data_IF_933871108390
#
_entry.id   IF_933871108390
#
_cell.length_a   1.000
_cell.length_b   1.000
_cell.length_c   1.000
_cell.angle_alpha   90.00
_cell.angle_beta   90.00
_cell.angle_gamma   90.00
#
_symmetry.space_group_name_H-M   'P 1'
#
loop_
_entity.id
_entity.type
_entity.pdbx_description
1 polymer ?
#
# COMPACT_ATOMS: atom_id res chain seq x y z
N UNK A 1 -16.18 2.12 -5.22
CA UNK A 1 -15.01 1.75 -5.97
C UNK A 1 -14.08 1.95 -5.61
N UNK A 2 -12.68 0.81 -5.88
CA UNK A 2 -11.32 0.96 -5.54
C UNK A 2 -10.60 2.07 -6.75
N UNK A 3 -9.70 2.16 -6.39
CA UNK A 3 -8.77 2.71 -7.92
C UNK A 3 -7.39 2.72 -7.39
N UNK A 4 -6.38 2.46 -8.02
CA UNK A 4 -4.92 2.63 -8.17
C UNK A 4 -4.53 3.66 -7.55
N UNK A 5 -3.68 3.70 -7.00
CA UNK A 5 -3.30 4.43 -5.87
C UNK A 5 -3.65 5.42 -4.52
N UNK A 6 -5.27 4.75 -4.50
CA UNK A 6 -5.76 5.00 -3.28
C UNK A 6 -5.12 4.16 -1.68
N UNK A 7 -5.37 4.97 -0.75
CA UNK A 7 -5.21 4.54 0.30
C UNK A 7 -6.53 4.00 1.05
N UNK A 8 -6.14 2.47 1.55
CA UNK A 8 -7.63 1.51 2.08
C UNK A 8 -7.49 1.29 3.39
N UNK A 9 -8.02 1.40 4.34
CA UNK A 9 -8.22 0.18 5.59
C UNK A 9 -8.08 -1.07 5.59
N UNK A 10 -7.51 -1.97 5.57
CA UNK A 10 -7.68 -3.34 5.80
C UNK A 10 -7.28 -4.42 6.68
N UNK A 11 -7.97 -5.05 7.19
CA UNK A 11 -7.46 -5.96 8.10
C UNK A 11 -6.59 -7.13 7.31
N UNK A 12 -5.41 -7.67 7.88
CA UNK A 12 -3.78 -7.93 7.65
C UNK A 12 -4.42 -9.18 8.89
N UNK A 13 -4.69 -9.08 9.45
CA UNK A 13 -4.50 -10.49 10.68
C UNK A 13 -4.88 -11.76 10.23
N UNK A 14 -4.12 -13.01 10.14
CA UNK A 14 -3.03 -12.76 11.42
C UNK A 14 -1.58 -11.93 10.82
N UNK A 15 -1.47 -11.49 11.15
CA UNK A 15 0.29 -11.37 10.76
C UNK A 15 1.29 -12.68 11.15
N UNK A 16 2.25 -12.52 9.88
CA UNK A 16 3.27 -13.95 10.46
C UNK A 16 4.62 -13.73 10.16
N UNK A 17 5.86 -13.89 10.84
CA UNK A 17 7.05 -13.63 10.88
C UNK A 17 7.22 -11.98 10.20
N UNK A 18 7.41 -11.69 9.58
CA UNK A 18 7.94 -10.46 8.70
C UNK A 18 6.98 -9.75 7.98
N UNK A 19 5.69 -10.35 8.19
CA UNK A 19 4.50 -10.22 7.52
C UNK A 19 3.84 -9.14 8.34
N UNK A 20 3.50 -7.72 7.90
CA UNK A 20 2.22 -7.31 9.03
C UNK A 20 1.29 -7.66 9.41
N UNK A 21 0.43 -7.71 10.07
CA UNK A 21 -1.35 -8.03 10.59
C UNK A 21 -1.40 -6.77 10.83
N UNK A 22 -2.71 -7.09 12.08
CA UNK A 22 -3.39 -5.71 12.36
C UNK A 22 -4.31 -5.17 11.02
N UNK A 23 -5.32 -4.31 11.64
CA UNK A 23 -6.12 -3.41 10.68
C UNK A 23 -5.27 -2.28 10.40
N UNK A 24 -4.89 -2.08 9.65
CA UNK A 24 -4.04 -1.09 9.06
C UNK A 24 -3.99 -0.36 7.72
N UNK A 25 -3.89 0.44 7.06
CA UNK A 25 -3.61 1.05 6.05
C UNK A 25 -3.07 0.58 4.78
N UNK A 26 -3.53 0.24 3.95
CA UNK A 26 -2.88 -0.06 2.61
C UNK A 26 -2.80 0.49 1.38
N UNK A 27 -1.82 0.84 0.97
CA UNK A 27 -1.90 1.49 -0.72
C UNK A 27 -2.27 0.19 -1.85
N UNK A 28 -3.30 0.73 -2.80
CA UNK A 28 -3.74 0.08 -3.68
C UNK A 28 -3.32 0.42 -4.60
N UNK A 29 -1.84 -1.22 -5.01
CA UNK A 29 -0.87 -0.94 -6.31
C UNK A 29 -1.50 -1.70 -7.67
N UNK A 30 -2.51 -2.61 -7.55
CA UNK A 30 -3.00 -3.32 -8.57
C UNK A 30 -3.43 -2.01 -10.22
N UNK A 31 -3.37 -2.98 -10.90
CA UNK A 31 -3.67 -2.05 -12.00
C UNK A 31 -5.16 -1.99 -12.69
N UNK A 32 -5.21 -1.45 -12.98
CA UNK A 32 -6.82 -0.66 -12.43
C UNK A 32 -7.75 -1.51 -13.47
N UNK A 33 -7.26 -1.69 -14.72
CA UNK A 33 -7.83 -2.60 -15.87
C UNK A 33 -8.64 -4.08 -14.68
N UNK A 34 -7.72 -4.77 -13.81
CA UNK A 34 -8.10 -5.49 -12.64
C UNK A 34 -8.86 -5.39 -11.85
N UNK A 35 -8.76 -3.99 -11.46
CA UNK A 35 -9.62 -3.44 -9.92
C UNK A 35 -11.05 -3.46 -10.68
N UNK A 36 -11.08 -2.71 -12.49
CA UNK A 36 -12.41 -2.33 -12.85
C UNK A 36 -13.21 -4.14 -12.83
N UNK A 37 -12.50 -4.90 -13.86
CA UNK A 37 -13.25 -6.65 -13.81
C UNK A 37 -13.06 -7.11 -12.33
N UNK A 38 -12.48 -6.46 -11.29
CA UNK A 38 -13.65 -6.77 -9.98
C UNK A 38 -12.72 -8.39 -9.85
N UNK A 39 -11.52 -8.46 -10.08
CA UNK A 39 -10.56 -9.52 -9.70
C UNK A 39 -10.49 -9.78 -8.13
N UNK A 40 -10.57 -10.74 -7.61
CA UNK A 40 -11.22 -11.23 -6.24
C UNK A 40 -10.02 -11.16 -5.78
N UNK A 41 -8.51 -10.83 -5.32
CA UNK A 41 -7.48 -10.59 -5.05
C UNK A 41 -7.19 -8.77 -5.30
N UNK A 42 -6.58 -8.10 -4.84
CA UNK A 42 -5.61 -6.99 -4.59
C UNK A 42 -4.52 -6.78 -4.32
N UNK A 43 -3.54 -6.52 -5.43
CA UNK A 43 -1.89 -6.25 -5.00
C UNK A 43 -1.52 -4.66 -4.24
N UNK A 44 -1.59 -5.09 -2.53
CA UNK A 44 -1.46 -3.92 -1.90
C UNK A 44 -0.02 -3.87 -1.83
N UNK A 45 0.02 -2.78 -0.79
CA UNK A 45 1.59 -1.95 0.06
C UNK A 45 0.91 -1.80 1.21
N UNK A 46 1.45 -2.79 2.24
CA UNK A 46 1.18 -2.21 3.73
C UNK A 46 1.67 -1.07 3.50
N UNK A 47 0.81 -0.20 4.91
CA UNK A 47 1.78 0.87 5.53
C UNK A 47 1.99 0.86 7.13
N UNK A 48 2.43 1.73 7.65
CA UNK A 48 3.18 1.52 9.01
C UNK A 48 3.25 3.16 9.96
N UNK A 49 3.04 3.03 10.88
CA UNK A 49 2.93 4.38 11.28
C UNK A 49 4.62 4.47 12.59
N UNK A 50 5.20 3.18 12.38
CA UNK A 50 6.31 2.83 13.20
C UNK A 50 7.38 3.59 12.37
N UNK A 51 8.14 4.84 12.12
CA UNK A 51 8.95 5.18 10.93
C UNK A 51 10.22 5.03 11.26
N UNK A 52 10.87 4.70 10.01
CA UNK A 52 12.50 4.61 9.84
C UNK A 52 12.92 5.27 8.99
N UNK A 53 13.74 6.33 9.00
CA UNK A 53 14.14 7.17 7.97
C UNK A 53 15.54 6.16 7.46
N UNK A 54 15.57 6.53 6.11
CA UNK A 54 16.24 6.56 5.06
C UNK A 54 16.47 5.02 4.67
N UNK A 55 15.58 4.45 4.20
CA UNK A 55 15.52 3.33 4.07
C UNK A 55 14.92 3.11 2.46
N UNK A 56 14.66 3.65 1.63
CA UNK A 56 14.05 3.50 0.55
C UNK A 56 15.63 2.70 -0.13
N UNK A 57 15.24 1.65 -1.00
CA UNK A 57 13.70 1.92 -1.75
C UNK A 57 12.65 0.87 -0.91
N UNK A 58 12.82 0.44 0.08
CA UNK A 58 12.30 -0.59 1.23
C UNK A 58 11.28 -0.23 1.64
N UNK A 59 11.66 1.27 1.99
CA UNK A 59 10.33 2.03 2.96
C UNK A 59 10.49 3.44 2.08
N UNK A 60 9.16 3.83 1.49
CA UNK A 60 9.28 5.29 1.60
C UNK A 60 8.12 6.18 2.34
N UNK A 61 8.62 6.81 2.80
CA UNK A 61 7.68 7.68 3.85
C UNK A 61 6.24 8.54 2.91
N UNK A 62 5.31 8.76 3.36
CA UNK A 62 4.40 9.36 3.30
C UNK A 62 3.99 10.45 4.21
N UNK A 63 3.57 11.55 3.96
CA UNK A 63 2.85 12.88 5.13
C UNK A 63 1.84 12.41 4.93
N UNK A 64 1.05 13.01 6.20
CA UNK A 64 -0.58 12.34 6.63
C UNK A 64 -1.47 13.42 5.62
N UNK A 65 -1.89 12.70 5.26
CA UNK A 65 -3.09 13.69 3.74
C UNK A 65 -4.42 13.25 4.07
N UNK A 66 -5.21 13.87 3.80
CA UNK A 66 -7.14 13.64 3.72
C UNK A 66 -7.52 13.04 4.94
N UNK A 67 -7.87 12.15 5.10
CA UNK A 67 -8.28 11.09 5.86
C UNK A 67 -7.64 10.28 7.08
N UNK A 68 -6.24 10.47 6.58
CA UNK A 68 -5.01 9.71 6.87
C UNK A 68 -4.60 10.52 8.49
N UNK A 69 -4.63 9.96 9.64
CA UNK A 69 -3.90 10.73 10.59
C UNK A 69 -2.33 11.22 11.13
N UNK A 70 -1.61 10.16 10.78
CA UNK A 70 -0.10 10.44 10.80
C UNK A 70 0.20 10.14 9.64
N UNK A 71 1.74 10.65 9.61
CA UNK A 71 2.48 9.95 8.74
C UNK A 71 2.96 8.23 9.07
N UNK A 72 3.34 8.09 7.59
CA UNK A 72 3.26 6.86 7.33
C UNK A 72 4.84 6.47 6.42
N UNK A 73 5.10 5.16 6.61
CA UNK A 73 6.02 4.36 5.60
C UNK A 73 5.14 3.36 4.54
N UNK A 74 5.12 3.19 3.87
CA UNK A 74 4.90 1.94 2.61
C UNK A 74 6.32 1.33 2.87
N UNK A 75 5.77 -0.10 3.42
CA UNK A 75 6.25 -0.91 3.56
C UNK A 75 6.68 -2.06 2.01
N UNK A 76 7.81 -1.14 1.30
CA UNK A 76 7.29 -1.75 -0.20
C UNK A 76 7.98 -3.18 -0.62
N UNK A 77 8.51 -3.56 0.36
CA UNK A 77 9.64 -5.27 0.37
C UNK A 77 8.18 -6.07 0.69
N UNK A 78 7.16 -5.67 1.45
CA UNK A 78 5.72 -6.22 1.70
C UNK A 78 4.54 -6.27 0.77
N UNK A 79 4.84 -5.92 -0.04
CA UNK A 79 4.19 -6.22 -1.35
C UNK A 79 3.51 -6.91 -1.50
N UNK A 80 2.17 -7.57 -1.59
CA UNK A 80 1.23 -8.65 -1.12
C UNK A 80 0.12 -8.66 -2.13
N UNK A 81 -0.38 -9.40 -2.56
CA UNK A 81 -1.92 -9.67 -2.79
C UNK A 81 -2.94 -10.05 -1.63
N UNK A 82 -3.85 -9.31 -1.37
CA UNK A 82 -4.86 -9.76 -0.17
C UNK A 82 -6.52 -10.05 -0.68
N UNK A 83 -7.19 -10.88 -0.21
CA UNK A 83 -8.56 -11.24 -0.42
C UNK A 83 -9.07 -9.67 -0.63
N UNK A 84 -10.31 -9.43 -1.52
CA UNK A 84 -11.00 -7.99 -1.46
C UNK A 84 -11.74 -7.74 -0.07
N UNK A 85 -11.59 -8.88 0.56
CA UNK A 85 -13.10 -8.81 1.74
C UNK A 85 -11.87 -8.10 2.71
N UNK A 86 -10.73 -8.60 2.69
CA UNK A 86 -10.06 -7.67 4.03
C UNK A 86 -10.33 -6.13 3.97
N UNK A 87 -10.31 -5.10 2.51
CA UNK A 87 -10.47 -4.05 2.36
C UNK A 87 -12.07 -3.66 3.09
N UNK A 88 -11.64 -3.27 3.81
CA UNK A 88 -13.09 -2.48 5.17
C UNK A 88 -13.54 -1.15 4.41
N UNK A 89 -12.84 -0.10 4.94
CA UNK A 89 -13.18 1.06 4.39
C UNK A 89 -12.05 1.90 3.75
N UNK A 90 -12.59 2.66 2.75
CA UNK A 90 -12.13 3.94 1.80
C UNK A 90 -12.37 4.66 0.92
N UNK A 91 -12.03 5.49 0.02
CA UNK A 91 -10.28 5.52 0.48
C UNK A 91 -9.91 6.67 1.62
N UNK A 92 -8.97 6.17 2.37
CA UNK A 92 -8.44 7.18 3.13
C UNK A 92 -7.80 8.39 2.54
N UNK A 93 -6.98 8.15 1.38
CA UNK A 93 -6.21 9.56 0.50
C UNK A 93 -6.38 8.45 -1.17
N UNK A 94 -5.56 9.49 -1.62
CA UNK A 94 -5.31 8.96 -3.13
C UNK A 94 -3.80 9.89 -3.16
N UNK A 95 -2.87 8.95 -3.75
CA UNK A 95 -1.36 9.38 -4.18
C UNK A 95 -1.40 10.05 -4.95
N UNK A 96 -0.82 11.68 -5.24
CA UNK A 96 -0.86 12.42 -6.39
C UNK A 96 0.48 10.97 -7.29
N UNK A 97 0.44 11.88 -8.32
CA UNK A 97 0.86 11.28 -10.00
C UNK A 97 2.40 10.92 -9.37
N UNK A 98 2.82 11.85 -9.07
CA UNK A 98 4.76 12.03 -8.89
C UNK A 98 5.16 11.24 -7.64
N UNK A 99 3.90 10.93 -6.70
CA UNK A 99 4.51 9.97 -5.39
C UNK A 99 4.10 8.63 -5.94
N UNK A 100 3.22 8.72 -6.56
CA UNK A 100 2.62 7.05 -7.45
C UNK A 100 4.12 6.58 -8.26
N UNK A 101 4.70 7.62 -8.96
CA UNK A 101 5.69 7.18 -9.88
C UNK A 101 6.98 6.67 -9.20
N UNK A 102 6.86 7.27 -7.81
CA UNK A 102 7.80 7.48 -6.84
C UNK A 102 7.86 5.87 -6.46
N UNK A 103 6.77 5.23 -5.72
CA UNK A 103 6.36 3.93 -5.23
C UNK A 103 6.56 2.95 -6.46
N UNK A 104 6.18 3.02 -7.51
CA UNK A 104 6.47 1.95 -8.86
C UNK A 104 8.02 1.92 -9.15
N UNK A 105 8.77 3.14 -8.75
CA UNK A 105 10.31 3.04 -9.13
C UNK A 105 10.79 2.39 -8.06
N UNK A 106 10.12 2.39 -6.51
CA UNK A 106 10.90 1.89 -5.46
C UNK A 106 10.39 0.10 -5.85
N UNK A 107 9.35 -0.10 -6.13
CA UNK A 107 8.71 -2.06 -6.48
C UNK A 107 10.02 -1.71 -7.45
N UNK A 108 10.01 -1.83 -8.50
CA UNK A 108 11.14 -2.08 -8.96
C UNK A 108 12.52 -2.17 -8.92
N UNK A 109 12.76 -1.31 -8.02
CA UNK A 109 14.74 -1.83 -7.47
C UNK A 109 14.32 -2.65 -6.29
N UNK A 110 13.18 -3.00 -5.87
CA UNK A 110 13.40 -4.07 -4.88
C UNK A 110 12.75 -5.78 -5.73
N UNK A 111 12.33 -5.49 -6.69
CA UNK A 111 12.21 -6.41 -7.48
C UNK A 111 13.49 -7.02 -8.36
N UNK A 112 14.34 -5.88 -8.43
CA UNK A 112 14.96 -5.78 -8.86
C UNK A 112 14.99 -5.52 -10.95
N UNK A 113 14.15 -5.47 -11.38
CA UNK A 113 14.05 -4.81 -12.89
C UNK A 113 14.07 -3.15 -12.70
N UNK A 114 14.10 -2.82 -14.32
CA UNK A 114 14.21 -1.23 -14.63
C UNK A 114 13.11 -1.13 -15.13
#
# INVERSE_FOLDING_TARGET
>A
MRNQGEIWLANLNPGRGTEPGKIRPVLILQNQALLDAQHPSTLIIPLTTNLINDAEPLRLRIAAQERMEQDSDLLVDQLRAIDNKRLIDGPLARLGDDLLKRVFQAVAEVLGVE
#
